data_IF_959537134789
#
_entry.id   IF_959537134789
#
_cell.length_a   1.000
_cell.length_b   1.000
_cell.length_c   1.000
_cell.angle_alpha   90.00
_cell.angle_beta   90.00
_cell.angle_gamma   90.00
#
_symmetry.space_group_name_H-M   'P 1'
#
loop_
_entity.id
_entity.type
_entity.pdbx_description
1 polymer ?
#
# COMPACT_ATOMS: atom_id res chain seq x y z
N UNK A 1 -2.96 -3.10 16.83
CA UNK A 1 -2.85 -2.41 15.64
C UNK A 1 -2.55 -3.32 15.00
N UNK A 2 -3.73 -2.99 13.39
CA UNK A 2 -3.18 -4.16 12.60
C UNK A 2 -2.67 -3.60 11.58
N UNK A 3 -1.37 -4.12 10.73
CA UNK A 3 -0.36 -3.13 9.93
C UNK A 3 -0.81 -4.50 8.62
N UNK A 4 -0.35 -3.93 7.01
CA UNK A 4 -0.86 -4.84 5.94
C UNK A 4 0.32 -3.86 5.28
N UNK A 5 1.45 -5.05 4.62
CA UNK A 5 2.08 -4.45 3.86
C UNK A 5 2.21 -4.70 2.88
N UNK A 6 2.72 -3.92 1.69
CA UNK A 6 2.85 -4.27 0.09
C UNK A 6 4.36 -4.19 -0.08
N UNK A 7 4.61 -5.22 -0.95
CA UNK A 7 6.42 -5.29 -1.24
C UNK A 7 6.36 -5.63 -2.43
N UNK A 8 7.30 -5.18 -3.26
CA UNK A 8 7.80 -5.91 -4.62
C UNK A 8 8.74 -6.43 -4.58
N UNK A 9 8.78 -7.51 -5.24
CA UNK A 9 9.89 -8.50 -5.61
C UNK A 9 11.07 -8.08 -5.97
N UNK A 10 10.82 -7.04 -6.95
CA UNK A 10 11.99 -6.78 -7.70
C UNK A 10 12.34 -5.19 -7.25
N UNK A 11 12.18 -4.92 -5.75
CA UNK A 11 12.44 -3.84 -5.44
C UNK A 11 13.62 -3.24 -4.85
N UNK A 12 14.38 -2.25 -5.71
CA UNK A 12 16.13 -2.49 -6.10
C UNK A 12 16.54 -1.40 -4.66
N UNK A 13 15.93 -1.31 -3.70
CA UNK A 13 16.22 -0.68 -2.70
C UNK A 13 15.84 -1.45 -1.16
N UNK A 14 14.51 -2.32 -1.20
CA UNK A 14 13.96 -3.17 -0.08
C UNK A 14 14.00 -4.38 -0.91
N UNK A 15 14.70 -5.20 -0.52
CA UNK A 15 14.87 -6.69 -0.70
C UNK A 15 13.91 -7.74 -0.34
N UNK A 16 13.09 -8.22 -0.66
CA UNK A 16 12.05 -9.17 -0.43
C UNK A 16 11.91 -10.38 0.92
N UNK A 17 13.01 -10.67 1.16
CA UNK A 17 13.67 -11.20 2.32
C UNK A 17 13.41 -10.05 3.67
N UNK A 18 13.74 -8.77 3.38
CA UNK A 18 13.61 -7.88 4.55
C UNK A 18 12.33 -7.31 4.39
N UNK A 19 11.89 -7.14 3.14
CA UNK A 19 10.81 -6.81 3.54
C UNK A 19 9.60 -7.88 4.17
N UNK A 20 9.60 -8.47 3.96
CA UNK A 20 9.09 -9.72 4.62
C UNK A 20 8.90 -10.13 6.45
N UNK A 21 10.82 -9.60 6.99
CA UNK A 21 11.17 -9.59 8.45
C UNK A 21 10.38 -8.23 8.57
N UNK A 22 10.41 -7.39 7.92
CA UNK A 22 9.99 -6.06 8.71
C UNK A 22 8.50 -6.86 8.73
N UNK A 23 7.69 -7.35 8.31
CA UNK A 23 6.06 -7.93 8.64
C UNK A 23 6.19 -8.10 9.29
N UNK A 24 6.80 -9.69 10.13
CA UNK A 24 6.76 -10.19 10.50
C UNK A 24 7.11 -9.57 11.89
N UNK A 25 7.90 -8.53 12.09
CA UNK A 25 8.60 -7.71 13.06
C UNK A 25 7.72 -6.54 13.79
N UNK A 26 7.02 -6.11 12.96
CA UNK A 26 5.64 -5.07 13.33
C UNK A 26 4.43 -5.73 13.94
N UNK A 27 4.62 -7.03 14.04
CA UNK A 27 3.05 -7.94 13.99
C UNK A 27 2.02 -7.74 13.15
N UNK A 28 2.00 -7.93 11.61
CA UNK A 28 1.73 -7.72 10.85
C UNK A 28 1.21 -8.57 10.21
N UNK A 29 -0.11 -8.71 8.96
CA UNK A 29 -1.27 -9.84 9.44
C UNK A 29 -0.82 -10.54 7.81
N UNK A 30 -0.77 -10.09 7.02
CA UNK A 30 -0.02 -10.30 5.83
C UNK A 30 0.87 -8.93 4.84
N UNK A 31 1.85 -9.76 3.82
CA UNK A 31 2.16 -8.71 3.03
C UNK A 31 2.06 -9.88 1.76
N UNK A 32 1.47 -8.50 0.50
CA UNK A 32 1.08 -8.61 -0.69
C UNK A 32 2.02 -8.92 -1.48
N UNK A 33 3.10 -9.42 -2.11
CA UNK A 33 4.12 -9.34 -2.98
C UNK A 33 3.68 -9.10 -4.57
N UNK A 34 4.33 -8.21 -5.19
CA UNK A 34 4.31 -7.72 -6.03
C UNK A 34 5.30 -7.91 -6.92
N UNK A 35 5.24 -9.02 -7.95
CA UNK A 35 6.90 -9.92 -8.61
C UNK A 35 7.52 -8.40 -9.36
N UNK A 36 6.94 -7.80 -10.20
CA UNK A 36 7.63 -7.42 -10.97
C UNK A 36 7.08 -5.11 -11.23
N UNK A 37 7.12 -5.13 -9.85
CA UNK A 37 6.39 -3.81 -9.09
C UNK A 37 7.83 -2.41 -8.76
N UNK A 38 8.58 -2.69 -8.79
CA UNK A 38 10.02 -2.02 -8.66
C UNK A 38 10.08 -1.05 -7.68
N UNK A 39 10.42 0.12 -7.53
CA UNK A 39 10.02 0.42 -6.64
C UNK A 39 8.85 1.52 -6.02
N UNK A 40 7.80 0.91 -5.24
CA UNK A 40 6.26 1.25 -4.85
C UNK A 40 6.44 3.05 -4.63
N UNK A 41 7.11 3.59 -5.62
CA UNK A 41 6.79 5.03 -4.95
C UNK A 41 5.52 5.66 -6.34
N UNK A 42 4.92 6.41 -5.85
CA UNK A 42 3.99 7.34 -6.48
C UNK A 42 4.40 8.31 -8.09
N UNK A 43 5.92 8.74 -7.84
CA UNK A 43 6.79 9.05 -8.49
C UNK A 43 6.88 8.11 -9.85
N UNK A 44 6.83 7.17 -9.67
CA UNK A 44 7.01 5.83 -10.57
C UNK A 44 6.09 5.07 -11.11
N UNK A 45 4.89 6.04 -10.72
CA UNK A 45 3.46 6.03 -11.92
C UNK A 45 2.54 4.89 -11.22
N UNK A 46 3.07 4.42 -9.75
CA UNK A 46 2.37 4.25 -9.01
C UNK A 46 1.73 4.59 -7.77
N UNK A 47 0.37 4.88 -8.20
CA UNK A 47 -0.57 5.47 -8.21
C UNK A 47 -1.78 6.06 -9.03
N UNK A 48 -3.18 6.31 -8.21
CA UNK A 48 -4.06 5.91 -7.00
C UNK A 48 -4.03 4.43 -7.21
N UNK A 49 -4.01 3.51 -6.06
CA UNK A 49 -4.17 2.28 -6.13
C UNK A 49 -5.37 1.39 -5.96
N UNK A 50 -6.35 1.24 -6.70
CA UNK A 50 -7.49 0.80 -6.46
C UNK A 50 -7.37 -0.61 -5.18
N UNK A 51 -6.76 -1.38 -5.39
CA UNK A 51 -6.03 -2.33 -4.35
C UNK A 51 -5.58 -1.79 -3.52
N UNK A 52 -5.35 -0.53 -3.08
CA UNK A 52 -5.07 -0.34 -2.21
C UNK A 52 -6.27 0.28 -0.92
N UNK A 53 -7.19 1.15 -1.61
CA UNK A 53 -8.44 1.71 -1.52
C UNK A 53 -9.11 0.17 -1.18
N UNK A 54 -9.34 -0.89 -1.57
CA UNK A 54 -9.98 -2.28 -0.84
C UNK A 54 -9.48 -2.44 0.20
N UNK A 55 -7.53 -2.96 0.15
CA UNK A 55 -6.97 -3.09 1.29
C UNK A 55 -7.45 -1.84 2.85
N UNK A 56 -7.45 -1.10 2.84
CA UNK A 56 -8.27 -0.35 3.74
C UNK A 56 -9.58 -0.40 3.95
N UNK A 57 -10.32 -0.43 3.21
CA UNK A 57 -11.74 -0.67 3.47
C UNK A 57 -11.69 -2.12 3.82
N UNK A 58 -11.72 -3.20 3.82
CA UNK A 58 -11.64 -4.29 4.33
C UNK A 58 -10.70 -4.35 5.73
N UNK A 59 -9.82 -3.74 5.95
CA UNK A 59 -9.09 -3.22 7.50
C UNK A 59 -10.10 -2.02 8.29
N UNK A 60 -10.39 -1.12 7.89
CA UNK A 60 -10.91 -0.31 8.83
C UNK A 60 -12.40 -0.46 8.66
N UNK A 61 -12.87 -0.98 7.84
CA UNK A 61 -14.66 -0.87 7.75
C UNK A 61 -14.89 0.08 6.76
N UNK A 62 -13.78 1.07 6.21
CA UNK A 62 -15.04 2.75 6.06
C UNK A 62 -13.95 2.60 4.63
N UNK A 63 -14.40 2.89 3.75
CA UNK A 63 -14.10 3.21 2.41
C UNK A 63 -13.30 4.92 2.12
N UNK A 64 -11.88 4.66 2.02
CA UNK A 64 -11.25 5.54 1.60
C UNK A 64 -11.97 6.88 1.09
N UNK A 65 -11.67 8.15 1.21
CA UNK A 65 -12.10 9.31 0.24
C UNK A 65 -11.62 9.52 -0.75
N UNK A 66 -11.69 9.98 -1.77
CA UNK A 66 -11.21 9.84 -3.07
C UNK A 66 -10.78 11.34 -3.10
N UNK A 67 -9.49 12.47 -3.83
CA UNK A 67 -9.35 13.67 -4.08
C UNK A 67 -10.25 14.39 -4.49
N UNK A 68 -11.40 13.63 -5.26
CA UNK A 68 -12.66 13.90 -6.05
C UNK A 68 -13.49 14.76 -4.50
N UNK A 69 -13.61 13.69 -3.50
CA UNK A 69 -14.29 14.14 -2.92
C UNK A 69 -13.89 15.62 -2.06
N UNK A 70 -12.42 15.94 -2.23
CA UNK A 70 -12.17 17.04 -1.83
C UNK A 70 -11.63 18.62 -2.41
N UNK A 71 -13.03 18.46 -3.61
CA UNK A 71 -13.16 19.50 -4.38
C UNK A 71 -13.38 20.87 -3.50
N UNK A 72 -12.64 21.68 -3.75
CA UNK A 72 -13.50 23.29 -2.74
C UNK A 72 -14.56 23.57 -3.34
N UNK A 73 -15.74 23.29 -2.04
CA UNK A 73 -16.65 23.79 -2.26
C UNK A 73 -16.64 25.31 -3.31
N UNK A 74 -16.96 25.55 -4.87
CA UNK A 74 -17.03 26.65 -5.07
C UNK A 74 -17.87 28.19 -4.27
N UNK A 75 -17.21 28.81 -3.54
CA UNK A 75 -17.34 29.65 -3.18
C UNK A 75 -17.61 30.42 -4.01
#
# INVERSE_FOLDING_TARGET
>A
MRTHRVLSGDDPFLSLERGLRLAETWGGTVADVIPDGGHLATRDGHGPWAHVAALIERHAGTTPRTAEDHAPSAR
#
